data_IF_167093789348
#
_entry.id   IF_167093789348
#
_cell.length_a   1.000
_cell.length_b   1.000
_cell.length_c   1.000
_cell.angle_alpha   90.00
_cell.angle_beta   90.00
_cell.angle_gamma   90.00
#
_symmetry.space_group_name_H-M   'P 1'
#
loop_
_entity.id
_entity.type
_entity.pdbx_description
1 polymer ?
#
# COMPACT_ATOMS: atom_id res chain seq x y z
N UNK A 1 28.14 -52.93 -38.61
CA UNK A 1 26.63 -52.81 -38.55
C UNK A 1 27.09 -51.29 -37.64
N UNK A 2 26.41 -50.11 -37.79
CA UNK A 2 26.90 -48.90 -36.73
C UNK A 2 25.62 -48.37 -35.89
N UNK A 3 25.62 -48.48 -35.08
CA UNK A 3 23.91 -48.18 -34.00
C UNK A 3 24.02 -46.60 -33.60
N UNK A 4 23.02 -46.18 -34.35
CA UNK A 4 22.68 -44.51 -33.75
C UNK A 4 21.86 -44.71 -33.08
N UNK A 5 23.06 -44.40 -31.40
CA UNK A 5 22.33 -43.75 -30.21
C UNK A 5 21.22 -42.57 -30.76
N UNK A 6 19.94 -42.29 -31.02
CA UNK A 6 19.24 -41.10 -31.09
C UNK A 6 18.64 -40.56 -29.15
N UNK A 7 19.49 -39.68 -28.86
CA UNK A 7 19.42 -38.94 -27.35
C UNK A 7 18.35 -37.99 -27.63
N UNK A 8 16.69 -38.50 -27.24
CA UNK A 8 15.94 -37.55 -27.59
C UNK A 8 16.00 -37.03 -25.94
N UNK A 9 16.19 -35.55 -26.05
CA UNK A 9 16.55 -34.27 -25.17
C UNK A 9 14.82 -34.26 -24.76
N UNK A 10 14.16 -34.64 -24.01
CA UNK A 10 12.77 -33.77 -22.94
C UNK A 10 12.98 -32.70 -22.68
N UNK A 11 12.56 -31.53 -23.35
CA UNK A 11 12.49 -30.22 -22.84
C UNK A 11 11.30 -30.05 -22.02
N UNK A 12 11.54 -30.36 -21.09
CA UNK A 12 10.38 -29.64 -19.98
C UNK A 12 9.89 -28.21 -19.68
N UNK A 13 8.63 -27.82 -20.40
CA UNK A 13 8.22 -26.46 -20.73
C UNK A 13 8.37 -26.24 -19.40
N UNK A 14 8.74 -25.35 -18.70
CA UNK A 14 8.02 -24.84 -17.37
C UNK A 14 7.08 -23.95 -17.89
N UNK A 15 5.68 -23.99 -18.01
CA UNK A 15 4.78 -22.88 -17.80
C UNK A 15 4.61 -23.01 -16.72
N UNK A 16 5.44 -21.33 -16.29
CA UNK A 16 5.55 -20.52 -15.00
C UNK A 16 3.61 -19.45 -15.88
N UNK A 17 2.84 -19.94 -14.79
CA UNK A 17 1.30 -19.17 -14.90
C UNK A 17 1.90 -18.41 -13.96
N UNK A 18 1.95 -16.83 -14.78
CA UNK A 18 1.93 -15.52 -14.33
C UNK A 18 0.56 -15.67 -13.51
N UNK A 19 0.88 -15.24 -12.37
CA UNK A 19 -0.33 -15.11 -11.40
C UNK A 19 -1.20 -13.85 -11.60
N UNK A 20 -2.68 -14.24 -12.08
CA UNK A 20 -3.43 -12.95 -12.90
C UNK A 20 -3.49 -12.37 -11.83
N UNK A 21 -2.84 -10.71 -12.06
CA UNK A 21 -3.91 -9.13 -10.85
C UNK A 21 -4.84 -9.49 -10.91
N UNK A 22 -5.31 -8.94 -9.60
CA UNK A 22 -6.54 -8.53 -9.09
C UNK A 22 -6.75 -7.57 -9.02
N UNK A 23 -7.87 -7.07 -9.45
CA UNK A 23 -8.21 -5.11 -9.16
C UNK A 23 -9.20 -5.53 -7.57
N UNK A 24 -8.76 -4.44 -6.99
CA UNK A 24 -9.44 -3.87 -5.66
C UNK A 24 -10.10 -2.79 -5.75
N UNK A 25 -9.98 -2.07 -6.87
CA UNK A 25 -11.26 -1.23 -7.09
C UNK A 25 -11.24 -0.94 -8.80
N UNK A 26 -13.26 -1.20 -8.97
CA UNK A 26 -13.66 -1.47 -10.42
C UNK A 26 -13.70 -0.22 -11.02
N UNK A 27 -13.25 0.77 -10.20
CA UNK A 27 -13.88 2.11 -10.98
C UNK A 27 -15.50 2.88 -11.05
N UNK A 28 -16.08 2.11 -10.30
CA UNK A 28 -17.16 2.37 -10.50
C UNK A 28 -18.30 1.97 -8.91
N UNK A 29 -17.30 1.71 -7.75
CA UNK A 29 -18.10 1.92 -6.27
C UNK A 29 -17.22 1.43 -5.84
N UNK A 30 -17.50 1.38 -4.30
CA UNK A 30 -16.44 0.81 -3.37
C UNK A 30 -17.02 -0.23 -2.72
N UNK A 31 -17.58 -1.28 -3.52
CA UNK A 31 -17.51 -2.63 -3.32
C UNK A 31 -16.09 -3.82 -2.97
N UNK A 32 -15.89 -4.06 -2.04
CA UNK A 32 -14.99 -5.00 -1.05
C UNK A 32 -13.96 -3.94 -0.31
N UNK A 33 -14.68 -2.84 0.32
CA UNK A 33 -14.30 -1.41 0.98
C UNK A 33 -15.18 -1.29 2.21
N UNK A 34 -14.73 -0.71 3.05
CA UNK A 34 -15.42 0.11 4.14
C UNK A 34 -14.48 0.93 4.76
N UNK A 35 -15.72 2.25 4.77
CA UNK A 35 -14.47 3.31 5.52
C UNK A 35 -14.45 3.20 7.36
N UNK A 36 -13.58 4.12 7.71
CA UNK A 36 -13.77 4.54 9.53
C UNK A 36 -13.51 6.14 9.38
N UNK A 37 -14.16 6.66 9.68
CA UNK A 37 -13.44 7.98 10.40
C UNK A 37 -13.37 8.46 12.08
N UNK A 38 -12.41 9.68 12.54
CA UNK A 38 -12.28 9.65 13.57
C UNK A 38 -13.82 10.51 14.81
N UNK A 39 -14.79 10.83 13.48
CA UNK A 39 -16.33 11.49 13.84
C UNK A 39 -16.99 10.49 13.08
N UNK A 40 -17.36 9.33 13.81
CA UNK A 40 -18.76 8.62 13.68
C UNK A 40 -19.89 8.84 13.30
N UNK A 41 -20.15 10.23 12.99
CA UNK A 41 -22.05 10.92 13.04
C UNK A 41 -21.55 11.16 11.49
N UNK A 42 -20.33 11.09 10.68
CA UNK A 42 -20.25 11.34 9.19
C UNK A 42 -20.66 10.57 7.88
N UNK A 43 -21.40 10.88 7.45
CA UNK A 43 -21.79 10.09 5.98
C UNK A 43 -20.82 10.05 5.55
N UNK A 44 -20.07 8.43 6.17
CA UNK A 44 -19.59 7.61 4.86
C UNK A 44 -19.64 7.93 3.44
N UNK A 45 -20.34 7.60 2.70
CA UNK A 45 -21.20 7.79 1.45
C UNK A 45 -20.60 9.35 1.18
N UNK A 46 -20.61 10.34 1.93
CA UNK A 46 -20.08 11.74 1.19
C UNK A 46 -18.52 11.82 1.55
N UNK A 47 -17.90 11.26 2.82
CA UNK A 47 -16.47 10.91 2.93
C UNK A 47 -15.72 10.36 1.63
N UNK A 48 -15.90 9.20 1.77
CA UNK A 48 -15.33 8.27 0.54
C UNK A 48 -16.19 8.00 -0.88
N UNK A 49 -15.93 8.49 -2.11
CA UNK A 49 -17.03 8.79 -3.33
C UNK A 49 -16.15 8.03 -4.00
N UNK A 50 -16.90 7.44 -5.17
CA UNK A 50 -16.39 7.73 -6.48
C UNK A 50 -16.93 8.15 -7.03
N UNK A 51 -15.66 8.82 -8.12
CA UNK A 51 -16.06 10.09 -9.30
C UNK A 51 -15.00 9.87 -10.60
N UNK A 52 -15.33 10.02 -11.74
CA UNK A 52 -14.46 9.98 -12.93
C UNK A 52 -13.90 8.81 -12.86
N UNK A 53 -14.04 7.31 -12.18
CA UNK A 53 -13.31 6.15 -12.21
C UNK A 53 -12.38 6.57 -11.36
N UNK A 54 -12.44 7.57 -10.49
CA UNK A 54 -11.18 7.57 -8.90
C UNK A 54 -12.05 7.77 -8.01
N UNK A 55 -11.19 6.97 -6.89
CA UNK A 55 -11.42 7.04 -5.23
C UNK A 55 -10.86 8.90 -5.17
N UNK A 56 -12.31 9.12 -4.08
CA UNK A 56 -12.06 10.54 -3.33
C UNK A 56 -12.51 10.79 -2.15
N UNK A 57 -11.88 11.07 -1.52
CA UNK A 57 -11.74 11.73 -0.16
C UNK A 57 -11.97 13.09 0.11
N UNK A 58 -12.88 13.54 0.87
CA UNK A 58 -12.65 15.12 1.75
C UNK A 58 -11.18 15.43 2.67
N UNK A 59 -10.72 14.25 3.37
CA UNK A 59 -9.70 14.06 4.07
C UNK A 59 -10.15 14.64 5.98
N UNK A 60 -11.26 15.39 6.22
CA UNK A 60 -11.46 16.05 7.36
C UNK A 60 -12.86 15.21 7.90
N UNK A 61 -13.19 15.02 9.09
CA UNK A 61 -12.19 14.66 10.11
C UNK A 61 -11.37 12.99 9.37
N UNK A 62 -10.10 13.36 10.33
CA UNK A 62 -9.34 12.11 9.56
C UNK A 62 -10.14 10.74 9.54
N UNK A 63 -9.80 9.64 8.50
CA UNK A 63 -10.09 8.38 8.69
C UNK A 63 -9.20 7.62 7.62
N UNK A 64 -9.89 6.65 7.25
CA UNK A 64 -9.59 5.59 6.09
C UNK A 64 -10.31 4.79 5.26
N UNK A 65 -9.98 4.45 4.12
CA UNK A 65 -11.27 3.68 3.38
C UNK A 65 -10.44 1.84 3.51
N UNK A 66 -10.86 0.87 4.13
CA UNK A 66 -10.22 -0.07 3.99
C UNK A 66 -10.43 -1.33 3.36
N UNK A 67 -9.89 -1.82 3.05
CA UNK A 67 -10.29 -3.57 2.69
C UNK A 67 -11.12 -4.73 3.62
N UNK A 68 -11.86 -5.10 2.95
CA UNK A 68 -12.35 -6.08 3.86
C UNK A 68 -12.00 -7.52 3.67
N UNK A 69 -10.98 -7.83 3.16
CA UNK A 69 -9.99 -8.77 2.83
C UNK A 69 -9.14 -8.66 2.93
N UNK A 70 -8.01 -9.23 4.06
CA UNK A 70 -6.91 -9.28 4.19
C UNK A 70 -5.87 -10.01 3.46
N UNK A 71 -4.64 -9.63 3.28
CA UNK A 71 -3.47 -10.00 2.10
C UNK A 71 -2.04 -10.42 2.69
N UNK A 72 -1.42 -11.21 2.15
CA UNK A 72 0.11 -11.52 2.48
C UNK A 72 0.54 -11.84 0.97
N UNK A 73 1.98 -11.54 0.83
CA UNK A 73 2.58 -11.88 -0.36
C UNK A 73 2.07 -11.06 -2.01
N UNK A 74 2.37 -9.82 -2.11
CA UNK A 74 1.75 -9.40 -2.92
C UNK A 74 2.49 -8.19 -3.32
N UNK A 75 2.05 -8.09 -4.48
CA UNK A 75 2.75 -6.71 -5.31
C UNK A 75 1.06 -5.66 -5.49
N UNK A 76 1.55 -4.45 -4.51
CA UNK A 76 0.16 -3.72 -4.56
C UNK A 76 0.57 -2.63 -5.62
N UNK A 77 -0.11 -2.72 -6.52
CA UNK A 77 0.16 -0.81 -7.23
C UNK A 77 -1.51 -0.37 -6.72
N UNK A 78 -0.77 1.36 -6.76
CA UNK A 78 -2.15 2.43 -6.99
C UNK A 78 -0.88 3.75 -7.19
N UNK A 79 -2.67 4.24 -8.22
CA UNK A 79 -2.11 5.65 -8.56
C UNK A 79 -2.41 6.39 -7.83
N UNK A 80 -2.13 7.66 -7.51
CA UNK A 80 -2.76 9.08 -6.45
C UNK A 80 -2.52 10.20 -6.87
N UNK A 81 -2.67 11.27 -6.74
CA UNK A 81 -3.05 12.55 -6.83
C UNK A 81 -3.67 13.70 -5.77
N UNK A 82 -2.80 14.52 -5.68
CA UNK A 82 -3.87 15.81 -4.75
C UNK A 82 -4.20 16.69 -5.74
N UNK A 83 -5.72 16.98 -5.85
CA UNK A 83 -6.04 17.37 -7.19
C UNK A 83 -6.09 19.25 -6.98
N UNK A 84 -5.54 19.70 -5.30
CA UNK A 84 -6.12 21.01 -5.24
C UNK A 84 -4.49 20.84 -3.81
N UNK A 85 -4.30 20.40 -3.02
CA UNK A 85 -3.45 21.18 -1.83
C UNK A 85 -2.95 20.10 -1.37
N UNK A 86 -1.36 19.92 -1.04
CA UNK A 86 -0.69 18.55 -0.76
C UNK A 86 -0.59 19.16 0.65
N UNK A 87 -1.13 18.23 1.48
CA UNK A 87 -0.92 18.01 2.42
C UNK A 87 -0.34 16.34 3.10
N UNK A 88 -1.39 15.70 3.52
CA UNK A 88 -0.83 13.78 4.15
C UNK A 88 -2.20 13.31 3.73
N UNK A 89 -1.57 11.89 3.49
CA UNK A 89 -2.37 10.79 3.39
C UNK A 89 -1.15 9.60 3.43
N UNK A 90 -1.49 8.22 3.19
CA UNK A 90 -0.76 7.20 3.08
C UNK A 90 -1.49 5.98 2.50
N UNK A 91 -0.41 5.10 2.32
CA UNK A 91 -0.76 3.76 1.83
C UNK A 91 -0.68 2.84 3.13
N UNK A 92 -2.26 2.57 3.80
CA UNK A 92 -1.24 1.49 5.06
C UNK A 92 -1.84 0.10 4.75
N UNK A 93 -0.47 -0.67 5.31
CA UNK A 93 -0.57 -2.17 4.80
C UNK A 93 -0.74 -2.82 5.87
N UNK A 94 -1.43 -4.37 5.85
CA UNK A 94 -0.78 -5.06 7.15
C UNK A 94 -1.97 -4.66 7.98
N UNK A 95 -3.09 -3.90 7.84
CA UNK A 95 -4.26 -3.27 8.43
C UNK A 95 -4.97 -4.59 9.58
N UNK A 96 -4.71 -4.45 11.30
CA UNK A 96 -4.63 -5.34 11.85
C UNK A 96 -5.61 -4.51 12.84
N UNK A 97 -6.25 -4.98 13.56
CA UNK A 97 -6.95 -4.79 15.22
C UNK A 97 -8.35 -4.71 14.62
N UNK A 98 -9.31 -3.80 16.02
CA UNK A 98 -10.34 -3.74 15.55
C UNK A 98 -10.33 -2.22 15.09
N UNK A 99 -11.33 -1.43 14.46
CA UNK A 99 -11.22 -0.09 13.98
C UNK A 99 -11.17 0.93 14.57
N UNK A 100 -10.10 1.46 15.04
CA UNK A 100 -10.10 2.84 15.32
C UNK A 100 -9.05 3.56 14.87
N UNK A 101 -9.24 5.55 14.63
CA UNK A 101 -8.51 6.05 14.23
C UNK A 101 -6.85 5.96 14.73
N UNK A 102 -6.08 5.74 13.50
CA UNK A 102 -5.03 4.94 13.77
C UNK A 102 -4.40 3.72 14.21
N UNK A 103 -5.51 2.67 13.39
CA UNK A 103 -5.01 1.06 13.84
C UNK A 103 -3.72 0.87 13.79
N UNK A 104 -3.60 -0.56 13.91
CA UNK A 104 -1.84 -0.88 14.03
C UNK A 104 -1.84 -1.16 12.00
N UNK A 105 -0.65 -0.53 12.06
CA UNK A 105 -0.59 -0.67 10.52
C UNK A 105 1.09 -0.42 10.16
N UNK A 106 1.52 -0.63 9.38
CA UNK A 106 2.34 -0.23 8.29
C UNK A 106 2.40 0.85 7.29
N UNK A 107 2.99 1.79 7.02
CA UNK A 107 2.43 3.22 5.93
C UNK A 107 3.27 3.36 4.88
N UNK A 108 3.40 2.96 3.90
CA UNK A 108 3.83 4.05 2.73
C UNK A 108 3.19 5.29 2.85
N UNK A 109 3.96 6.40 3.12
CA UNK A 109 3.60 7.67 3.31
C UNK A 109 3.21 8.30 2.29
N UNK A 110 2.12 9.03 2.23
CA UNK A 110 1.98 10.67 1.34
C UNK A 110 2.11 11.85 1.66
N UNK A 111 2.58 11.60 3.28
CA UNK A 111 2.87 12.96 3.13
C UNK A 111 3.37 14.01 2.52
N UNK A 112 2.92 15.20 1.86
CA UNK A 112 4.13 15.97 0.70
C UNK A 112 5.26 16.14 1.37
N UNK A 113 6.47 16.30 0.14
CA UNK A 113 7.81 16.17 0.67
C UNK A 113 8.07 14.57 1.15
N UNK A 114 7.59 13.91 2.37
CA UNK A 114 7.68 12.79 2.81
C UNK A 114 7.47 11.58 2.11
N UNK A 115 6.50 11.86 0.81
CA UNK A 115 6.30 10.54 -0.08
C UNK A 115 7.46 9.42 -0.53
N UNK A 116 6.89 7.91 0.31
CA UNK A 116 8.18 7.50 0.60
C UNK A 116 9.20 7.15 1.53
N UNK A 117 8.82 8.03 2.51
CA UNK A 117 8.54 7.56 4.08
C UNK A 117 8.17 6.35 4.55
N UNK A 118 8.45 5.67 5.25
CA UNK A 118 8.31 4.26 5.92
C UNK A 118 7.71 4.49 7.40
N UNK A 119 6.08 4.62 8.04
CA UNK A 119 5.55 4.57 9.30
C UNK A 119 5.34 2.90 9.94
N UNK A 120 5.69 3.12 11.41
CA UNK A 120 5.70 1.66 11.78
C UNK A 120 4.38 1.84 12.69
N UNK A 121 3.18 1.66 12.62
CA UNK A 121 2.19 2.42 13.57
C UNK A 121 1.58 0.93 14.57
N UNK A 122 1.42 1.10 15.48
CA UNK A 122 0.77 0.32 16.85
C UNK A 122 1.50 -0.12 17.74
N UNK A 123 1.11 -0.40 18.63
CA UNK A 123 2.22 -1.11 19.98
C UNK A 123 2.74 -2.06 19.85
N UNK A 124 3.74 -2.44 20.25
CA UNK A 124 4.49 -3.42 19.94
C UNK A 124 5.12 -3.71 18.29
N UNK A 125 4.41 -2.95 17.35
CA UNK A 125 4.79 -3.70 16.11
C UNK A 125 5.80 -2.64 15.70
N UNK A 126 7.01 -3.66 14.73
CA UNK A 126 8.19 -3.18 14.63
C UNK A 126 8.65 -3.65 13.48
N UNK A 127 9.95 -2.96 12.34
CA UNK A 127 10.32 -3.16 11.56
C UNK A 127 11.80 -3.24 11.13
N UNK A 128 12.92 -3.44 10.09
CA UNK A 128 14.23 -3.08 10.62
C UNK A 128 14.54 -2.28 9.20
N UNK A 129 15.07 -0.93 9.07
CA UNK A 129 15.25 -0.49 7.78
C UNK A 129 16.79 -0.21 8.28
N UNK A 130 17.37 -0.29 6.92
CA UNK A 130 19.07 0.01 6.79
C UNK A 130 19.43 -0.64 8.32
N UNK A 131 19.81 -1.86 8.61
CA UNK A 131 19.83 -2.53 9.64
C UNK A 131 19.93 -2.12 11.08
N UNK A 132 18.88 -0.80 11.83
CA UNK A 132 18.03 -0.66 12.55
C UNK A 132 16.75 -0.84 12.63
N UNK A 133 16.11 -1.68 13.98
CA UNK A 133 15.47 -1.98 14.52
C UNK A 133 14.65 -0.40 15.45
N UNK A 134 12.85 -0.56 14.44
CA UNK A 134 12.08 0.14 15.02
C UNK A 134 11.09 -0.05 15.53
N UNK A 135 10.78 0.27 16.41
CA UNK A 135 9.57 -0.45 17.47
C UNK A 135 8.49 0.85 17.65
N UNK A 136 7.36 0.54 17.22
CA UNK A 136 6.01 1.38 17.76
C UNK A 136 5.43 0.94 19.08
N UNK A 137 5.33 2.40 19.75
CA UNK A 137 4.91 2.52 21.03
C UNK A 137 3.53 3.54 21.22
N UNK A 138 3.07 3.53 22.57
CA UNK A 138 1.91 4.56 22.86
C UNK A 138 2.29 5.66 22.39
N UNK A 139 3.72 6.37 22.43
CA UNK A 139 3.95 7.28 22.65
C UNK A 139 4.57 7.91 21.37
N UNK A 140 5.18 6.98 20.84
CA UNK A 140 6.09 6.98 19.39
C UNK A 140 5.88 6.06 18.39
N UNK A 141 5.70 6.43 17.26
CA UNK A 141 5.16 5.76 16.06
C UNK A 141 6.41 5.99 14.93
N UNK A 142 7.55 5.78 14.85
CA UNK A 142 8.94 5.64 13.90
C UNK A 142 8.52 6.00 12.77
N UNK A 143 8.65 7.40 12.42
CA UNK A 143 8.59 7.73 10.77
C UNK A 143 9.81 7.38 10.19
N UNK A 144 10.27 7.02 9.01
CA UNK A 144 11.81 6.47 8.68
C UNK A 144 12.15 7.27 7.18
N UNK A 145 12.86 8.06 7.33
CA UNK A 145 13.07 9.33 5.99
C UNK A 145 13.32 7.87 4.70
N UNK A 146 12.54 8.16 3.35
CA UNK A 146 13.40 7.41 2.31
C UNK A 146 14.88 7.74 2.30
N UNK A 147 14.87 6.56 1.40
CA UNK A 147 16.41 6.87 1.21
C UNK A 147 16.67 7.01 0.22
N UNK A 148 16.27 7.96 -0.95
CA UNK A 148 16.56 8.59 -2.19
C UNK A 148 16.32 9.66 -2.21
N UNK A 149 16.48 10.80 -2.95
CA UNK A 149 16.03 11.71 -3.32
C UNK A 149 14.49 11.82 -3.43
N UNK A 150 13.33 12.99 -3.06
CA UNK A 150 12.37 12.71 -3.42
C UNK A 150 11.75 13.00 -5.03
N UNK A 151 10.88 11.94 -5.28
CA UNK A 151 10.94 11.75 -6.91
C UNK A 151 8.92 11.88 -6.85
N UNK A 152 8.27 12.31 -5.88
CA UNK A 152 7.16 12.71 -5.86
C UNK A 152 6.70 14.47 -7.11
N UNK A 153 5.74 13.98 -8.20
CA UNK A 153 5.02 14.72 -8.87
C UNK A 153 4.57 15.91 -8.36
N UNK A 154 4.44 17.07 -9.12
CA UNK A 154 3.57 18.30 -8.79
C UNK A 154 2.63 17.96 -8.43
N UNK A 155 1.72 18.70 -7.41
CA UNK A 155 0.76 18.47 -7.62
C UNK A 155 -0.47 18.66 -8.70
N UNK A 156 -1.70 17.78 -8.65
CA UNK A 156 -2.61 17.83 -9.87
C UNK A 156 -1.63 15.98 -10.87
N UNK A 157 -0.91 15.89 -10.74
CA UNK A 157 -0.26 15.00 -11.62
C UNK A 157 -0.61 13.74 -10.81
N UNK A 158 -0.80 12.51 -11.57
CA UNK A 158 -0.32 11.05 -11.16
C UNK A 158 0.75 10.57 -10.88
N UNK A 159 0.97 10.20 -9.50
CA UNK A 159 2.03 9.50 -9.18
C UNK A 159 1.68 8.04 -9.15
N UNK A 160 2.45 7.07 -8.91
CA UNK A 160 2.59 5.99 -8.44
C UNK A 160 2.93 5.10 -7.71
N UNK A 161 2.48 4.57 -6.19
CA UNK A 161 3.26 3.69 -5.71
C UNK A 161 3.31 1.80 -5.90
N UNK A 162 4.53 1.17 -6.24
CA UNK A 162 4.32 -0.11 -6.32
C UNK A 162 5.30 -0.26 -4.84
N UNK A 163 4.47 -1.56 -4.14
CA UNK A 163 4.56 -2.31 -2.95
C UNK A 163 4.76 -3.53 -3.18
N UNK A 164 5.89 -3.83 -2.41
CA UNK A 164 5.80 -5.66 -2.30
C UNK A 164 6.14 -5.65 -1.43
N UNK A 165 4.89 -6.66 -0.74
CA UNK A 165 5.05 -7.70 0.47
C UNK A 165 5.36 -8.99 0.37
N UNK A 166 6.13 -9.28 1.17
CA UNK A 166 6.79 -10.37 0.80
C UNK A 166 7.62 -11.14 2.34
N UNK A 167 7.07 -12.35 2.68
CA UNK A 167 7.10 -12.57 4.00
C UNK A 167 7.39 -11.79 4.85
N UNK A 168 8.03 -11.35 5.61
CA UNK A 168 8.66 -10.17 6.67
C UNK A 168 9.17 -8.57 5.93
N UNK A 169 9.08 -8.84 4.74
CA UNK A 169 9.41 -7.58 4.10
C UNK A 169 8.68 -6.93 3.46
N UNK A 170 8.69 -5.36 3.29
CA UNK A 170 8.10 -4.39 2.76
C UNK A 170 8.78 -3.69 1.92
N UNK A 171 9.07 -3.45 0.53
CA UNK A 171 9.56 -2.71 -0.40
C UNK A 171 8.29 -1.67 -0.80
N UNK A 172 9.41 -0.27 -0.45
CA UNK A 172 8.38 1.11 -0.80
C UNK A 172 8.54 1.34 -2.43
N UNK A 173 8.09 1.52 -3.59
CA UNK A 173 8.92 2.38 -4.90
C UNK A 173 7.87 3.21 -5.24
N UNK A 174 8.24 4.39 -5.36
CA UNK A 174 7.77 5.33 -5.72
C UNK A 174 8.20 6.11 -6.89
N UNK A 175 7.10 6.24 -7.88
CA UNK A 175 7.04 6.43 -9.41
C UNK A 175 8.42 5.53 -10.04
N UNK A 176 8.44 4.10 -9.55
CA UNK A 176 9.64 3.43 -10.38
C UNK A 176 11.01 3.67 -9.78
N UNK A 177 10.75 4.39 -8.09
CA UNK A 177 12.17 4.36 -7.46
C UNK A 177 12.09 3.34 -6.17
N UNK A 178 12.59 2.55 -5.71
CA UNK A 178 12.83 2.05 -4.53
C UNK A 178 13.11 3.35 -3.60
N UNK A 179 11.93 3.32 -2.78
CA UNK A 179 12.29 4.97 -1.57
C UNK A 179 12.64 4.08 -0.11
N UNK A 180 12.04 2.92 -0.11
CA UNK A 180 12.36 2.19 1.27
C UNK A 180 12.17 0.68 1.27
N UNK A 181 13.18 0.00 2.21
CA UNK A 181 12.75 -1.40 2.36
C UNK A 181 13.05 -1.75 3.48
N UNK A 182 11.63 -2.02 4.36
CA UNK A 182 11.49 -3.26 5.48
C UNK A 182 11.81 -4.09 5.60
N UNK A 183 12.60 -4.64 6.59
CA UNK A 183 12.89 -6.50 7.25
C UNK A 183 12.12 -6.58 8.15
N UNK A 184 11.96 -7.99 8.69
CA UNK A 184 12.17 -7.81 9.84
C UNK A 184 9.98 -7.55 10.30
N UNK A 185 9.41 -7.34 9.61
CA UNK A 185 8.02 -6.60 9.61
C UNK A 185 7.30 -8.03 10.76
N UNK A 186 7.07 -7.21 12.06
CA UNK A 186 6.37 -8.34 12.57
C UNK A 186 5.01 -8.42 12.01
N UNK A 187 4.15 -7.71 11.73
CA UNK A 187 2.79 -8.22 11.00
C UNK A 187 3.30 -8.30 9.28
N UNK A 188 2.66 -9.64 9.05
CA UNK A 188 3.02 -10.46 7.92
C UNK A 188 1.34 -10.38 6.69
N UNK A 189 0.81 -9.67 7.16
CA UNK A 189 -0.94 -10.10 6.76
C UNK A 189 -1.85 -9.25 7.57
N UNK A 190 -2.89 -8.60 6.90
CA UNK A 190 -4.11 -7.63 6.84
C UNK A 190 -4.37 -7.09 6.31
N UNK A 191 -5.25 -6.07 6.56
CA UNK A 191 -6.27 -5.30 5.35
C UNK A 191 -5.29 -3.98 4.58
N UNK A 192 -5.22 -3.48 3.44
CA UNK A 192 -5.29 -2.61 2.99
C UNK A 192 -6.05 -1.55 2.57
N UNK A 193 -5.27 -0.11 3.44
CA UNK A 193 -6.69 0.76 3.51
C UNK A 193 -5.56 2.28 2.86
N UNK A 194 -6.33 3.23 2.46
CA UNK A 194 -6.09 4.18 1.84
C UNK A 194 -6.53 5.34 2.78
N UNK A 195 -5.64 6.33 3.41
CA UNK A 195 -5.73 7.34 4.55
C UNK A 195 -6.37 8.62 3.94
N UNK A 196 -6.93 9.02 4.67
CA UNK A 196 -7.74 10.06 4.49
C UNK A 196 -7.05 11.82 6.07
N UNK A 197 -6.43 12.87 5.63
CA UNK A 197 -5.71 13.39 6.27
C UNK A 197 -5.73 14.68 6.17
N UNK A 198 -6.50 15.68 6.48
CA UNK A 198 -6.29 16.92 6.16
C UNK A 198 -6.61 17.80 4.57
N UNK A 199 -6.53 16.89 3.76
CA UNK A 199 -7.13 17.40 2.09
C UNK A 199 -7.57 16.54 1.62
N UNK A 200 -8.02 16.98 0.09
CA UNK A 200 -9.15 16.16 -0.48
C UNK A 200 -8.02 15.09 -1.17
N UNK A 201 -7.70 14.02 -1.58
CA UNK A 201 -6.71 12.99 -2.22
C UNK A 201 -7.19 12.21 -3.45
N UNK A 202 -7.22 11.53 -4.36
CA UNK A 202 -7.52 11.13 -5.26
C UNK A 202 -6.79 9.50 -5.74
N UNK A 203 -7.47 8.38 -5.75
CA UNK A 203 -7.12 7.25 -6.02
C UNK A 203 -7.12 6.57 -7.05
N UNK A 204 -7.00 5.65 -8.39
CA UNK A 204 -7.38 4.45 -9.22
C UNK A 204 -5.98 3.91 -9.24
N UNK A 205 -6.84 3.00 -10.40
CA UNK A 205 -5.87 1.80 -10.75
C UNK A 205 -5.20 1.11 -9.56
N UNK A 206 -5.97 0.74 -8.74
CA UNK A 206 -5.10 0.23 -7.69
C UNK A 206 -5.69 -1.55 -7.81
N UNK A 207 -4.57 -2.38 -8.03
CA UNK A 207 -4.71 -3.58 -8.07
C UNK A 207 -3.34 -4.39 -7.27
N UNK A 208 -3.70 -6.13 -6.81
CA UNK A 208 -2.78 -6.41 -6.39
C UNK A 208 -2.40 -7.80 -7.65
N UNK A 209 -1.18 -8.39 -7.09
CA UNK A 209 -0.54 -9.01 -7.79
C UNK A 209 0.30 -10.39 -6.60
N UNK A 210 -0.35 -11.75 -6.69
CA UNK A 210 -0.05 -12.35 -5.44
C UNK A 210 1.06 -12.95 -5.95
N UNK A 211 2.37 -13.00 -5.00
CA UNK A 211 3.63 -13.40 -5.18
C UNK A 211 3.91 -14.38 -4.37
N UNK A 212 5.18 -15.36 -4.88
CA UNK A 212 4.79 -16.92 -4.24
C UNK A 212 6.77 -16.28 -2.70
#
# INVERSE_FOLDING_TARGET
MKTILISVLMLLAVTGFAKKKQSLFNGKNLTGWYAYTADQSVDLNKYFYVKDGTIETVGTPAGYLRTKKEFSNYRLHVEWRYPENEVNSGIMLHVTGPDKIWVSHYQANLKHTGVGDFVVHGVGQKATIEGKEYVSTEKDKPAVPKMKPANEKPGGEWNTYDIVCKGNTIEVIVNGVVQNTATNCSTTKGAIALQAEGCKIQFRNIWIEPIK
#
